data_IF_086565960971
#
_entry.id   IF_086565960971
#
_cell.length_a   1.000
_cell.length_b   1.000
_cell.length_c   1.000
_cell.angle_alpha   90.00
_cell.angle_beta   90.00
_cell.angle_gamma   90.00
#
_symmetry.space_group_name_H-M   'P 1'
#
loop_
_entity.id
_entity.type
_entity.pdbx_description
1 polymer ?
#
# COMPACT_ATOMS: atom_id res chain seq x y z
N UNK A 1 28.18 6.98 -9.11
CA UNK A 1 28.73 6.47 -8.10
C UNK A 1 29.31 5.01 -8.12
N UNK A 2 29.85 4.50 -6.71
CA UNK A 2 30.10 3.10 -6.60
C UNK A 2 28.32 2.23 -6.14
N UNK A 3 28.66 1.00 -6.48
CA UNK A 3 27.44 0.31 -5.98
C UNK A 3 27.25 0.59 -3.95
N UNK A 4 28.73 0.78 -3.64
CA UNK A 4 28.57 0.82 -2.27
C UNK A 4 28.27 2.24 -1.33
N UNK A 5 27.81 3.42 -2.81
CA UNK A 5 27.11 4.49 -2.76
C UNK A 5 25.96 4.32 -2.64
N UNK A 6 25.34 3.99 -3.61
CA UNK A 6 24.18 3.66 -3.90
C UNK A 6 22.87 2.66 -2.44
N UNK A 7 23.67 1.74 -2.42
CA UNK A 7 23.40 1.05 -1.21
C UNK A 7 23.20 2.03 0.29
N UNK A 8 24.28 2.67 0.35
CA UNK A 8 24.19 3.54 1.73
C UNK A 8 23.00 4.68 0.83
N UNK A 9 22.75 4.82 0.05
CA UNK A 9 21.47 5.96 -0.14
C UNK A 9 20.48 5.48 0.29
N UNK A 10 20.42 4.54 -1.09
CA UNK A 10 19.05 3.02 -0.83
C UNK A 10 18.58 3.32 0.57
N UNK A 11 19.67 3.08 1.89
CA UNK A 11 19.83 2.15 3.19
C UNK A 11 19.05 3.48 4.09
N UNK A 12 19.95 4.08 3.65
CA UNK A 12 19.39 5.77 4.77
C UNK A 12 17.90 6.57 4.12
N UNK A 13 17.22 5.92 2.87
CA UNK A 13 15.92 6.15 2.13
C UNK A 13 14.80 5.44 2.86
N UNK A 14 15.45 4.05 3.15
CA UNK A 14 14.22 2.46 3.42
C UNK A 14 14.66 3.30 4.93
N UNK A 15 15.27 3.51 5.96
CA UNK A 15 14.95 4.02 7.42
C UNK A 15 14.02 5.02 7.83
N UNK A 16 14.42 6.55 6.57
CA UNK A 16 13.42 7.08 6.94
C UNK A 16 11.78 7.12 6.85
N UNK A 17 11.62 5.82 5.66
CA UNK A 17 10.37 5.28 5.27
C UNK A 17 10.02 4.39 6.19
N UNK A 18 10.45 3.78 6.83
CA UNK A 18 10.27 2.77 8.02
C UNK A 18 9.98 3.60 9.15
N UNK A 19 10.46 4.24 9.30
CA UNK A 19 10.42 5.52 10.82
C UNK A 19 8.75 5.75 11.06
N UNK A 20 8.70 6.73 9.12
CA UNK A 20 7.18 7.35 9.12
C UNK A 20 6.42 6.70 8.95
N UNK A 21 6.58 5.20 8.57
CA UNK A 21 5.33 4.16 7.87
C UNK A 21 5.03 3.48 9.22
N UNK A 22 6.07 3.52 10.67
CA UNK A 22 5.94 2.41 11.50
C UNK A 22 6.15 1.27 11.23
N UNK A 23 6.84 0.86 10.78
CA UNK A 23 6.64 -0.66 9.98
C UNK A 23 5.62 -1.19 9.39
N UNK A 24 4.98 -0.60 8.64
CA UNK A 24 3.89 -0.77 7.62
C UNK A 24 4.28 -2.06 6.90
N UNK A 25 5.57 -2.23 6.49
CA UNK A 25 5.82 -3.43 5.46
C UNK A 25 5.80 -4.71 6.44
N UNK A 26 5.97 -4.79 7.53
CA UNK A 26 5.71 -6.15 8.21
C UNK A 26 4.03 -6.30 8.78
N UNK A 27 3.80 -4.78 8.97
CA UNK A 27 2.14 -4.98 10.00
C UNK A 27 1.37 -5.70 8.72
N UNK A 28 1.53 -4.98 7.77
CA UNK A 28 0.49 -5.07 6.51
C UNK A 28 0.39 -6.28 6.07
N UNK A 29 1.49 -6.90 6.06
CA UNK A 29 1.62 -8.51 5.99
C UNK A 29 0.66 -9.45 6.96
N UNK A 30 0.74 -8.67 7.86
CA UNK A 30 0.01 -9.81 9.47
C UNK A 30 -1.81 -8.96 9.13
N UNK A 31 -2.01 -7.79 8.54
CA UNK A 31 -2.99 -7.59 8.36
C UNK A 31 -4.03 -8.42 7.29
N UNK A 32 -3.10 -8.51 5.97
CA UNK A 32 -3.49 -9.63 4.74
C UNK A 32 -3.46 -10.65 4.94
N UNK A 33 -2.96 -11.52 6.17
CA UNK A 33 -3.42 -12.89 6.97
C UNK A 33 -4.64 -13.00 7.62
N UNK A 34 -5.29 -11.94 8.27
CA UNK A 34 -6.13 -11.94 8.82
C UNK A 34 -7.68 -11.45 7.32
N UNK A 35 -7.24 -10.85 6.39
CA UNK A 35 -8.20 -10.72 5.54
C UNK A 35 -8.21 -11.79 4.31
N UNK A 36 -7.39 -12.42 4.31
CA UNK A 36 -7.20 -13.72 3.45
C UNK A 36 -6.25 -15.15 4.08
N UNK A 37 -7.33 -15.25 4.79
CA UNK A 37 -6.35 -16.73 5.61
C UNK A 37 -6.06 -17.93 5.11
N UNK A 38 -7.15 -18.12 4.16
CA UNK A 38 -6.75 -18.83 2.76
C UNK A 38 -5.90 -18.78 1.91
N UNK A 39 -5.41 -17.73 1.68
CA UNK A 39 -4.47 -16.83 0.56
C UNK A 39 -5.60 -16.43 -0.74
N UNK A 40 -5.04 -15.77 -1.81
CA UNK A 40 -5.28 -14.82 -2.88
C UNK A 40 -6.05 -15.86 -4.15
N UNK A 41 -7.16 -15.67 -5.15
CA UNK A 41 -7.18 -16.17 -6.31
C UNK A 41 -7.08 -15.52 -7.37
N UNK A 42 -6.80 -15.65 -8.16
CA UNK A 42 -6.35 -15.06 -9.75
C UNK A 42 -6.82 -14.02 -9.77
N UNK A 43 -8.20 -14.15 -9.85
CA UNK A 43 -9.31 -12.97 -10.18
C UNK A 43 -9.26 -11.92 -9.14
N UNK A 44 -8.37 -12.02 -7.78
CA UNK A 44 -8.85 -11.39 -6.68
C UNK A 44 -7.38 -10.46 -6.42
N UNK A 45 -6.12 -10.30 -7.27
CA UNK A 45 -4.95 -9.89 -7.56
C UNK A 45 -5.21 -7.95 -7.67
N UNK A 46 -6.32 -7.77 -8.18
CA UNK A 46 -6.29 -6.57 -8.41
C UNK A 46 -7.22 -5.76 -7.00
N UNK A 47 -8.39 -6.24 -6.57
CA UNK A 47 -8.38 -5.88 -5.16
C UNK A 47 -7.98 -6.08 -3.97
N UNK A 48 -6.54 -7.11 -3.80
CA UNK A 48 -5.67 -7.20 -3.20
C UNK A 48 -4.74 -5.85 -3.31
N UNK A 49 -4.29 -5.93 -3.94
CA UNK A 49 -3.58 -4.76 -4.68
C UNK A 49 -4.07 -3.25 -3.87
N UNK A 50 -5.33 -3.06 -4.10
CA UNK A 50 -5.70 -2.19 -3.74
C UNK A 50 -6.34 -1.97 -2.18
N UNK A 51 -6.23 -3.07 -1.38
CA UNK A 51 -6.36 -3.36 0.11
C UNK A 51 -4.91 -3.13 0.64
N UNK A 52 -4.04 -3.33 -0.11
CA UNK A 52 -2.78 -3.75 0.00
C UNK A 52 -1.99 -2.20 0.02
N UNK A 53 -2.50 -1.07 -0.47
CA UNK A 53 -1.81 -0.18 -0.50
C UNK A 53 -2.73 1.11 0.32
N UNK A 54 -4.23 0.37 0.43
CA UNK A 54 -5.11 1.13 1.71
C UNK A 54 -4.06 0.95 3.04
N UNK A 55 -4.15 -0.03 3.45
CA UNK A 55 -3.21 -0.26 4.79
C UNK A 55 -2.25 0.28 4.79
N UNK A 56 -1.43 0.44 4.01
CA UNK A 56 -0.48 0.95 3.81
C UNK A 56 0.17 2.59 4.35
N UNK A 57 -0.92 3.15 3.39
CA UNK A 57 -1.56 4.42 3.87
C UNK A 57 -2.41 5.12 4.91
N UNK A 58 -3.23 3.69 5.55
CA UNK A 58 -3.20 3.84 7.56
C UNK A 58 -2.38 3.60 7.84
N UNK A 59 -1.34 3.10 7.86
CA UNK A 59 -0.22 2.94 8.57
C UNK A 59 0.67 4.12 8.65
N UNK A 60 1.11 4.89 7.58
CA UNK A 60 1.63 6.27 7.83
C UNK A 60 0.48 7.14 8.09
N UNK A 61 -0.69 7.76 8.33
CA UNK A 61 -1.48 8.45 8.49
C UNK A 61 -1.50 8.01 10.15
N UNK A 62 -1.34 6.99 11.01
CA UNK A 62 -1.34 6.60 11.94
C UNK A 62 0.09 7.34 12.69
N UNK A 63 1.00 7.10 11.78
CA UNK A 63 2.44 7.19 12.15
C UNK A 63 3.11 8.55 12.16
N UNK A 64 3.11 8.95 10.72
CA UNK A 64 3.20 10.16 10.24
C UNK A 64 2.20 11.05 8.93
N UNK A 65 1.46 11.27 9.20
CA UNK A 65 0.05 11.53 7.87
C UNK A 65 1.06 12.30 6.84
N UNK A 66 1.99 13.52 7.64
CA UNK A 66 2.97 14.62 6.64
C UNK A 66 3.58 13.88 5.98
N UNK A 67 4.72 12.59 6.13
CA UNK A 67 5.68 12.60 5.92
C UNK A 67 5.75 12.58 4.39
N UNK A 68 6.87 13.15 3.30
CA UNK A 68 6.76 12.78 2.29
C UNK A 68 5.67 13.76 0.97
N UNK A 69 5.31 14.90 1.83
CA UNK A 69 4.58 15.50 1.08
C UNK A 69 2.72 15.08 0.47
N UNK A 70 2.91 13.85 0.87
CA UNK A 70 1.66 13.29 -0.15
C UNK A 70 0.29 13.81 0.26
N UNK A 71 -0.93 13.05 -0.11
CA UNK A 71 -2.36 13.26 0.72
C UNK A 71 -2.51 12.16 0.99
N UNK A 72 -2.37 11.17 2.30
CA UNK A 72 -2.80 9.86 2.02
C UNK A 72 -4.44 9.57 1.72
N UNK A 73 -5.03 10.71 2.16
CA UNK A 73 -6.56 10.21 2.15
C UNK A 73 -7.41 10.31 0.39
N UNK A 74 -6.65 11.36 -0.21
CA UNK A 74 -6.78 11.43 -1.46
C UNK A 74 -6.28 10.07 -2.48
N UNK A 75 -4.98 9.81 -2.35
CA UNK A 75 -4.63 8.29 -2.27
C UNK A 75 -5.21 6.95 -2.15
N UNK A 76 -6.23 7.12 -0.80
CA UNK A 76 -7.29 6.14 -0.46
C UNK A 76 -8.35 6.29 -1.60
N UNK A 77 -8.81 7.68 -1.62
CA UNK A 77 -10.17 7.66 -2.28
C UNK A 77 -9.94 7.77 -3.75
N UNK A 78 -8.66 7.82 -4.23
CA UNK A 78 -8.48 7.24 -5.26
C UNK A 78 -8.63 5.51 -5.83
N UNK A 79 -7.90 4.62 -5.18
CA UNK A 79 -8.37 3.48 -4.79
C UNK A 79 -9.31 3.12 -5.22
N UNK A 80 -10.43 3.57 -3.92
CA UNK A 80 -11.54 3.27 -3.77
C UNK A 80 -12.66 3.62 -5.23
N UNK A 81 -12.33 4.95 -5.62
CA UNK A 81 -12.76 4.79 -7.01
C UNK A 81 -12.19 4.47 -8.44
N UNK A 82 -10.91 3.96 -8.38
CA UNK A 82 -10.84 3.12 -9.16
C UNK A 82 -11.48 1.48 -9.38
N UNK A 83 -11.71 1.35 -7.72
CA UNK A 83 -12.27 -0.27 -7.52
C UNK A 83 -13.94 -0.28 -8.12
N UNK A 84 -14.28 1.04 -7.78
CA UNK A 84 -16.03 0.98 -8.37
C UNK A 84 -16.25 1.17 -10.03
N UNK A 85 -15.59 1.67 -10.24
CA UNK A 85 -15.15 1.74 -11.74
C UNK A 85 -14.75 0.61 -12.13
N UNK A 86 -14.30 -0.45 -12.10
CA UNK A 86 -14.00 -1.29 -12.11
C UNK A 86 -15.06 -2.55 -12.26
N UNK A 87 -15.87 -2.45 -10.73
CA UNK A 87 -16.62 -3.47 -10.78
C UNK A 87 -18.02 -3.26 -11.62
N UNK A 88 -18.56 -1.80 -12.07
CA UNK A 88 -19.31 -1.45 -12.95
C UNK A 88 -18.80 -1.38 -14.22
N UNK A 89 -17.50 -2.00 -14.69
CA UNK A 89 -17.44 -2.48 -15.88
C UNK A 89 -17.54 -3.91 -16.40
N UNK A 90 -17.34 -4.46 -15.37
CA UNK A 90 -17.33 -6.40 -15.11
C UNK A 90 -19.43 -6.36 -15.69
N UNK A 91 -19.87 -6.08 -14.37
CA UNK A 91 -21.12 -5.31 -14.60
C UNK A 91 -22.38 -5.46 -15.92
N UNK A 92 -21.70 -3.96 -16.50
CA UNK A 92 -22.14 -3.94 -18.08
C UNK A 92 -21.66 -5.36 -19.48
N UNK A 93 -20.39 -5.97 -18.71
CA UNK A 93 -20.06 -6.67 -19.72
C UNK A 93 -20.88 -8.48 -19.21
N UNK A 94 -21.44 -8.37 -18.52
CA UNK A 94 -22.64 -9.91 -17.85
C UNK A 94 -24.22 -9.49 -19.09
#
# INVERSE_FOLDING_TARGET
MTYAEIGKDIGALVDRKNRAYGDSFTKSGEVLKILYPNGVNLGEFKTLLAVTRIIDKLFRIATDKNAFDEAPWTDIAGYALLMVGDNGREDKSK
#
